data_IF_687966162603
#
_entry.id   IF_687966162603
#
_cell.length_a   1.000
_cell.length_b   1.000
_cell.length_c   1.000
_cell.angle_alpha   90.00
_cell.angle_beta   90.00
_cell.angle_gamma   90.00
#
_symmetry.space_group_name_H-M   'P 1'
#
loop_
_entity.id
_entity.type
_entity.pdbx_description
1 polymer ?
#
# COMPACT_ATOMS: atom_id res chain seq x y z
N UNK A 1 -3.23 -13.38 -29.33
CA UNK A 1 -3.46 -12.17 -29.70
C UNK A 1 -3.67 -11.72 -27.99
N UNK A 2 -2.88 -10.35 -28.00
CA UNK A 2 -2.82 -10.40 -26.51
C UNK A 2 -3.87 -8.65 -26.37
N UNK A 3 -4.51 -9.56 -25.38
CA UNK A 3 -6.03 -8.02 -25.20
C UNK A 3 -5.32 -7.36 -23.82
N UNK A 4 -5.93 -6.26 -23.96
CA UNK A 4 -5.73 -5.32 -22.64
C UNK A 4 -6.80 -4.97 -22.22
N UNK A 5 -7.50 -5.27 -20.96
CA UNK A 5 -8.87 -4.80 -20.05
C UNK A 5 -8.71 -3.82 -19.13
N UNK A 6 -9.38 -3.22 -18.99
CA UNK A 6 -9.67 -2.19 -17.68
C UNK A 6 -11.12 -2.38 -16.74
N UNK A 7 -10.54 -2.09 -15.66
CA UNK A 7 -11.85 -2.56 -15.05
C UNK A 7 -12.44 -1.08 -14.55
N UNK A 8 -13.69 -0.44 -14.84
CA UNK A 8 -14.08 0.70 -14.43
C UNK A 8 -15.05 0.06 -13.90
N UNK A 9 -15.85 0.70 -12.65
CA UNK A 9 -16.84 0.61 -11.98
C UNK A 9 -17.52 -0.64 -11.63
N UNK A 10 -15.80 -1.74 -11.27
CA UNK A 10 -16.14 -2.55 -11.05
C UNK A 10 -16.53 -4.00 -12.23
N UNK A 11 -16.31 -3.25 -13.50
CA UNK A 11 -16.96 -4.20 -14.52
C UNK A 11 -15.42 -4.31 -15.87
N UNK A 12 -15.24 -5.64 -16.00
CA UNK A 12 -14.19 -5.66 -16.84
C UNK A 12 -14.70 -4.83 -18.39
N UNK A 13 -13.77 -3.96 -19.00
CA UNK A 13 -14.07 -3.62 -20.35
C UNK A 13 -12.49 -4.14 -21.59
N UNK A 14 -12.54 -4.41 -22.29
CA UNK A 14 -11.57 -4.67 -23.35
C UNK A 14 -11.17 -3.39 -24.17
N UNK A 15 -10.03 -2.68 -24.07
CA UNK A 15 -10.13 -1.79 -24.32
C UNK A 15 -9.18 -1.94 -25.82
N UNK A 16 -7.89 -2.71 -26.21
CA UNK A 16 -7.47 -2.79 -27.05
C UNK A 16 -6.94 -4.44 -27.17
N UNK A 17 -6.67 -4.69 -28.67
CA UNK A 17 -5.50 -5.73 -28.70
C UNK A 17 -4.10 -5.87 -29.40
N UNK A 18 -3.40 -6.12 -28.70
CA UNK A 18 -1.88 -6.05 -29.38
C UNK A 18 -1.51 -7.48 -30.39
N UNK A 19 -0.84 -7.25 -31.04
CA UNK A 19 -0.30 -8.50 -31.73
C UNK A 19 0.28 -9.97 -30.87
N UNK A 20 0.40 -10.96 -30.90
CA UNK A 20 1.23 -11.34 -30.17
C UNK A 20 2.70 -11.53 -29.91
N UNK A 21 3.60 -11.07 -31.05
CA UNK A 21 4.91 -10.22 -30.46
C UNK A 21 5.40 -9.28 -29.69
N UNK A 22 4.50 -8.21 -29.77
CA UNK A 22 4.49 -7.22 -28.59
C UNK A 22 4.30 -7.58 -27.22
N UNK A 23 3.53 -9.02 -26.94
CA UNK A 23 2.98 -9.42 -25.42
C UNK A 23 4.36 -9.42 -24.60
N UNK A 24 5.85 -10.15 -24.82
CA UNK A 24 6.82 -10.83 -24.24
C UNK A 24 7.43 -9.11 -24.09
N UNK A 25 8.13 -8.07 -25.00
CA UNK A 25 8.55 -7.09 -24.75
C UNK A 25 7.80 -6.30 -23.58
N UNK A 26 6.46 -6.36 -24.21
CA UNK A 26 5.78 -5.63 -22.88
C UNK A 26 5.44 -6.04 -21.23
N UNK A 27 5.43 -6.95 -21.12
CA UNK A 27 5.88 -7.82 -20.03
C UNK A 27 7.14 -8.10 -19.42
N UNK A 28 8.27 -8.00 -20.51
CA UNK A 28 9.40 -7.62 -19.60
C UNK A 28 9.63 -6.15 -19.46
N UNK A 29 9.23 -5.48 -20.45
CA UNK A 29 9.19 -3.64 -19.31
C UNK A 29 8.52 -3.74 -18.35
N UNK A 30 7.07 -3.82 -18.43
CA UNK A 30 6.31 -3.99 -17.48
C UNK A 30 7.15 -4.34 -15.86
N UNK A 31 7.80 -5.73 -16.12
CA UNK A 31 8.32 -6.18 -15.17
C UNK A 31 10.11 -5.43 -14.74
N UNK A 32 10.72 -4.58 -15.53
CA UNK A 32 11.99 -4.30 -15.35
C UNK A 32 11.50 -3.02 -14.72
N UNK A 33 9.90 -2.20 -15.20
CA UNK A 33 9.22 -1.34 -14.35
C UNK A 33 9.62 -1.53 -12.81
N UNK A 34 9.09 -2.60 -12.65
CA UNK A 34 8.10 -3.25 -11.38
C UNK A 34 9.13 -4.06 -10.49
N UNK A 35 10.57 -3.82 -10.77
CA UNK A 35 11.74 -4.80 -9.83
C UNK A 35 11.81 -6.28 -9.83
N UNK A 36 10.85 -6.53 -11.01
CA UNK A 36 10.88 -7.96 -10.92
C UNK A 36 11.47 -8.77 -12.01
N UNK A 37 11.65 -10.54 -11.35
CA UNK A 37 12.42 -10.99 -12.44
C UNK A 37 11.89 -11.28 -13.72
N UNK A 38 12.71 -10.52 -14.73
CA UNK A 38 13.12 -11.32 -16.54
C UNK A 38 12.73 -12.63 -16.45
N UNK A 39 13.81 -13.09 -16.20
CA UNK A 39 14.16 -14.68 -16.58
C UNK A 39 13.22 -15.24 -15.68
N UNK A 40 12.57 -15.13 -15.12
CA UNK A 40 11.85 -16.24 -14.07
C UNK A 40 9.92 -15.54 -14.67
N UNK A 41 9.39 -16.54 -14.82
CA UNK A 41 8.44 -16.92 -15.70
C UNK A 41 6.98 -17.72 -15.53
N UNK A 42 7.76 -19.13 -14.87
CA UNK A 42 7.04 -20.16 -14.06
C UNK A 42 6.40 -19.53 -12.30
N UNK A 43 6.78 -18.60 -12.11
CA UNK A 43 5.92 -18.01 -10.10
C UNK A 43 5.70 -16.77 -10.68
N UNK A 44 4.45 -16.89 -9.71
CA UNK A 44 3.65 -15.77 -9.52
C UNK A 44 4.89 -14.97 -9.00
N UNK A 45 4.75 -13.27 -9.57
CA UNK A 45 5.32 -12.43 -8.82
C UNK A 45 4.94 -10.81 -8.77
N UNK A 46 4.74 -10.47 -7.77
CA UNK A 46 4.46 -8.91 -7.35
C UNK A 46 5.95 -7.90 -7.45
N UNK A 47 5.17 -7.13 -7.82
CA UNK A 47 6.32 -5.42 -7.84
C UNK A 47 5.60 -4.13 -7.90
N UNK A 48 6.61 -3.01 -7.95
CA UNK A 48 5.24 -1.62 -7.94
C UNK A 48 6.28 -0.92 -8.49
N UNK A 49 5.80 0.14 -9.46
CA UNK A 49 6.62 1.23 -9.71
C UNK A 49 5.47 2.56 -9.67
N UNK A 50 6.44 3.37 -9.49
CA UNK A 50 5.68 4.88 -10.20
C UNK A 50 6.19 5.40 -11.82
N UNK A 51 4.79 6.01 -12.25
CA UNK A 51 4.62 6.36 -13.39
C UNK A 51 4.43 7.28 -13.34
N UNK A 52 4.55 8.77 -14.25
CA UNK A 52 4.34 10.01 -14.49
C UNK A 52 3.76 10.06 -15.58
N UNK A 53 2.21 10.69 -15.57
CA UNK A 53 1.49 10.84 -17.00
C UNK A 53 0.75 12.57 -16.67
N UNK A 54 1.21 12.81 -17.70
CA UNK A 54 1.15 14.30 -17.88
C UNK A 54 1.09 15.68 -16.53
N UNK A 55 1.80 14.82 -15.73
CA UNK A 55 2.47 15.81 -14.33
C UNK A 55 1.75 14.92 -13.37
N UNK A 56 1.26 14.41 -13.58
CA UNK A 56 0.09 13.37 -12.56
C UNK A 56 0.96 12.10 -11.80
N UNK A 57 1.52 12.05 -10.74
CA UNK A 57 2.51 10.77 -10.37
C UNK A 57 1.20 9.59 -10.14
N UNK A 58 1.36 8.95 -10.59
CA UNK A 58 0.29 7.41 -10.42
C UNK A 58 1.84 6.72 -9.84
N UNK A 59 1.01 6.07 -8.84
CA UNK A 59 1.49 4.55 -8.24
C UNK A 59 1.14 3.14 -8.79
N UNK A 60 1.71 2.62 -9.11
CA UNK A 60 1.25 1.10 -9.82
C UNK A 60 1.78 -0.15 -9.41
N UNK A 61 0.81 -0.61 -8.49
CA UNK A 61 0.76 -2.41 -8.14
C UNK A 61 1.27 -2.98 -8.92
N UNK A 62 1.48 -4.11 -9.44
CA UNK A 62 1.77 -5.45 -10.63
C UNK A 62 1.76 -6.35 -9.94
N UNK A 63 1.36 -7.15 -10.42
CA UNK A 63 1.18 -8.90 -10.22
C UNK A 63 1.44 -9.16 -11.52
N UNK A 64 2.38 -10.48 -11.24
CA UNK A 64 2.31 -11.37 -12.65
C UNK A 64 1.93 -13.18 -12.25
N UNK A 65 1.45 -13.17 -13.30
CA UNK A 65 1.13 -14.95 -12.95
C UNK A 65 1.33 -15.80 -14.34
N UNK A 66 1.82 -17.22 -14.48
CA UNK A 66 1.65 -17.80 -15.39
C UNK A 66 0.86 -18.55 -16.05
N UNK A 67 0.52 -18.44 -17.15
CA UNK A 67 -0.59 -19.17 -17.44
C UNK A 67 0.06 -19.99 -18.83
N UNK A 68 -1.31 -20.36 -19.23
CA UNK A 68 -1.23 -21.37 -20.80
C UNK A 68 -0.98 -20.33 -21.89
N UNK A 69 -0.90 -19.39 -21.96
CA UNK A 69 -0.63 -18.69 -22.97
C UNK A 69 0.52 -17.39 -22.38
N UNK A 70 0.99 -17.91 -21.67
CA UNK A 70 2.13 -16.44 -21.14
C UNK A 70 1.80 -16.19 -19.77
N UNK A 71 2.68 -14.75 -19.83
CA UNK A 71 2.52 -14.35 -18.41
C UNK A 71 1.01 -13.59 -18.71
N UNK A 72 0.45 -13.46 -17.62
CA UNK A 72 -0.54 -12.81 -17.04
C UNK A 72 -0.61 -11.38 -16.24
N UNK A 73 -0.47 -10.01 -16.60
CA UNK A 73 -0.16 -9.10 -15.61
C UNK A 73 -1.55 -8.44 -15.40
N UNK A 74 -1.17 -8.25 -13.96
CA UNK A 74 -2.35 -7.10 -13.78
C UNK A 74 -1.81 -5.99 -12.81
N UNK A 75 -1.80 -4.54 -13.44
CA UNK A 75 -1.64 -3.07 -12.90
C UNK A 75 -3.02 -2.84 -12.18
N UNK A 76 -2.86 -2.34 -10.51
CA UNK A 76 -3.54 -1.40 -10.09
C UNK A 76 -3.27 -0.49 -9.33
N UNK A 77 -4.14 0.69 -10.00
CA UNK A 77 -3.28 2.04 -10.31
C UNK A 77 -3.77 2.64 -8.61
N UNK A 78 -3.21 2.97 -8.15
CA UNK A 78 -3.06 3.50 -6.69
C UNK A 78 -3.38 5.19 -7.35
N UNK A 79 -4.05 5.87 -6.87
CA UNK A 79 -4.38 7.40 -7.25
C UNK A 79 -3.48 7.70 -5.85
N UNK A 80 -2.57 8.68 -5.96
CA UNK A 80 -2.11 9.49 -5.13
C UNK A 80 -2.89 10.50 -4.89
N UNK A 81 -4.34 10.54 -4.75
CA UNK A 81 -5.51 11.39 -4.58
C UNK A 81 -5.84 10.79 -3.48
N UNK A 82 -5.23 9.86 -2.47
CA UNK A 82 -5.31 9.44 -1.62
C UNK A 82 -5.85 10.81 -0.15
N UNK A 83 -6.44 11.74 -0.38
CA UNK A 83 -6.82 12.28 1.10
C UNK A 83 -6.25 11.71 2.14
N UNK A 84 -5.56 12.59 2.32
CA UNK A 84 -4.89 12.42 4.35
C UNK A 84 -6.05 12.68 4.81
N UNK A 85 -6.91 11.49 5.31
CA UNK A 85 -8.19 11.69 5.94
C UNK A 85 -7.92 12.14 7.23
N UNK A 86 -7.71 13.74 7.81
CA UNK A 86 -8.08 13.98 9.69
C UNK A 86 -8.99 13.17 10.00
N UNK A 87 -8.04 12.81 11.53
CA UNK A 87 -9.36 12.00 12.55
C UNK A 87 -10.57 12.24 12.35
N UNK A 88 -10.83 13.87 12.14
CA UNK A 88 -12.21 14.18 12.02
C UNK A 88 -13.03 14.37 10.94
N UNK A 89 -12.12 13.87 9.11
CA UNK A 89 -13.35 13.70 8.51
C UNK A 89 -13.61 12.35 8.60
N UNK A 90 -13.08 10.94 9.44
CA UNK A 90 -13.75 9.78 9.46
C UNK A 90 -14.80 9.27 9.35
N UNK A 91 -15.86 10.75 9.66
CA UNK A 91 -17.26 10.77 10.32
C UNK A 91 -17.59 9.97 11.84
N UNK A 92 -16.84 9.90 12.94
CA UNK A 92 -17.00 9.65 13.78
C UNK A 92 -17.94 10.57 14.80
N UNK A 93 -18.88 9.97 15.55
CA UNK A 93 -19.83 11.12 15.98
C UNK A 93 -18.99 11.74 17.25
N UNK A 94 -19.29 12.92 17.85
CA UNK A 94 -18.64 13.45 18.75
C UNK A 94 -17.79 12.86 19.86
N UNK A 95 -18.83 12.22 20.73
CA UNK A 95 -18.46 11.26 21.78
C UNK A 95 -17.21 10.19 21.55
N UNK A 96 -17.27 9.94 20.51
CA UNK A 96 -16.77 8.64 19.67
C UNK A 96 -14.87 9.23 19.20
N UNK A 97 -15.06 9.93 18.89
CA UNK A 97 -13.95 11.14 18.31
C UNK A 97 -13.19 11.43 19.40
N UNK A 98 -14.16 11.85 20.62
CA UNK A 98 -13.34 12.90 22.04
C UNK A 98 -12.50 11.36 22.95
N UNK A 99 -13.21 10.28 22.33
CA UNK A 99 -12.92 9.03 23.20
C UNK A 99 -11.27 8.73 22.37
N UNK A 100 -11.52 8.51 20.89
CA UNK A 100 -10.22 8.04 20.47
C UNK A 100 -8.93 9.16 20.74
N UNK A 101 -9.48 10.17 20.55
CA UNK A 101 -8.43 10.96 20.70
C UNK A 101 -7.60 11.19 21.75
N UNK A 102 -8.35 11.47 23.31
CA UNK A 102 -7.96 11.08 24.58
C UNK A 102 -7.00 9.84 24.82
N UNK A 103 -7.38 8.91 24.47
CA UNK A 103 -6.38 7.34 24.43
C UNK A 103 -4.96 7.43 23.04
N UNK A 104 -5.28 7.41 22.02
CA UNK A 104 -4.31 7.92 21.14
C UNK A 104 -3.16 8.75 22.01
N UNK A 105 -3.87 9.87 22.83
CA UNK A 105 -2.88 11.12 23.17
C UNK A 105 -2.04 10.16 24.46
N UNK A 106 -2.06 8.84 25.13
CA UNK A 106 -2.05 8.65 26.59
C UNK A 106 -0.21 8.11 25.97
N UNK A 107 0.69 7.87 26.89
CA UNK A 107 1.83 7.76 27.00
C UNK A 107 2.20 6.10 26.56
N UNK A 108 0.88 5.13 26.75
CA UNK A 108 1.63 3.45 26.71
C UNK A 108 -0.22 3.48 26.26
N UNK A 109 -0.14 1.97 25.74
CA UNK A 109 -1.37 1.42 25.66
C UNK A 109 -1.39 0.59 24.44
N UNK A 110 -2.62 -0.07 24.00
CA UNK A 110 -2.54 -0.53 22.84
C UNK A 110 -4.16 -0.14 22.08
N UNK A 111 -4.20 0.54 20.19
CA UNK A 111 -5.25 0.15 20.11
C UNK A 111 -5.68 -0.73 19.30
N UNK A 112 -6.89 -1.37 18.98
CA UNK A 112 -6.86 -2.62 18.33
C UNK A 112 -8.45 -2.23 17.39
N UNK A 113 -7.78 -2.47 15.94
CA UNK A 113 -9.12 -2.22 15.02
C UNK A 113 -9.09 -3.57 14.16
N UNK A 114 -10.80 -3.83 14.25
CA UNK A 114 -11.22 -4.94 13.67
C UNK A 114 -11.95 -4.96 12.50
N UNK A 115 -12.50 -5.71 11.43
CA UNK A 115 -13.56 -5.70 10.11
C UNK A 115 -12.90 -5.73 9.44
N UNK A 116 -13.99 -6.11 8.36
CA UNK A 116 -13.99 -6.80 6.71
C UNK A 116 -12.53 -5.74 6.20
N UNK A 117 -12.32 -6.90 5.13
CA UNK A 117 -11.69 -6.17 3.79
C UNK A 117 -12.45 -4.63 3.53
N UNK A 118 -11.70 -3.58 3.43
CA UNK A 118 -12.79 -1.93 2.75
C UNK A 118 -13.24 -1.56 3.50
N UNK A 119 -13.53 -1.96 5.15
CA UNK A 119 -13.73 -1.33 6.13
C UNK A 119 -13.24 0.04 6.75
N UNK A 120 -11.99 0.73 6.45
CA UNK A 120 -11.64 1.60 6.40
C UNK A 120 -10.41 1.63 7.72
N UNK A 121 -10.18 0.11 7.85
CA UNK A 121 -9.06 0.11 9.38
C UNK A 121 -7.83 0.47 8.89
N UNK A 122 -7.55 0.50 8.24
CA UNK A 122 -5.82 1.30 7.57
C UNK A 122 -6.13 2.85 7.86
N UNK A 123 -7.02 3.24 6.40
CA UNK A 123 -7.73 4.78 6.80
C UNK A 123 -7.93 5.50 8.35
N UNK A 124 -8.35 4.54 9.23
CA UNK A 124 -8.98 5.18 10.64
C UNK A 124 -7.19 5.21 11.57
N UNK A 125 -6.20 4.11 11.55
CA UNK A 125 -4.96 3.69 11.80
C UNK A 125 -4.21 4.74 11.32
N UNK A 126 -4.05 5.39 9.85
CA UNK A 126 -3.61 6.51 9.24
C UNK A 126 -3.39 7.83 9.87
N UNK A 127 -4.89 7.57 9.87
CA UNK A 127 -5.42 9.27 10.61
C UNK A 127 -5.14 8.91 12.15
N UNK A 128 -5.04 8.35 12.71
CA UNK A 128 -4.89 8.10 14.04
C UNK A 128 -3.24 8.74 14.37
N UNK A 129 -2.41 8.07 13.16
CA UNK A 129 -0.49 8.22 13.46
C UNK A 129 -0.65 9.53 13.34
N UNK A 130 -1.40 10.11 11.85
CA UNK A 130 -1.32 11.82 11.69
C UNK A 130 -1.52 12.99 12.70
N UNK A 131 -2.77 12.36 13.22
CA UNK A 131 -2.95 13.14 14.45
C UNK A 131 -1.93 13.40 15.55
N UNK A 132 -1.58 11.98 15.96
CA UNK A 132 -0.47 12.03 17.16
C UNK A 132 0.96 12.80 16.91
N UNK A 133 0.94 12.58 15.85
CA UNK A 133 1.94 13.34 14.67
C UNK A 133 1.70 14.97 14.96
N UNK A 134 1.01 15.27 14.91
CA UNK A 134 0.47 16.63 14.60
C UNK A 134 0.14 17.58 16.01
N UNK A 135 -0.58 16.69 16.81
CA UNK A 135 -0.12 16.56 18.15
C UNK A 135 0.65 16.82 19.47
N UNK A 136 1.72 16.16 19.20
CA UNK A 136 3.01 16.05 19.31
C UNK A 136 3.80 16.72 18.37
N UNK A 137 3.46 18.14 17.95
CA UNK A 137 4.83 18.61 17.00
C UNK A 137 5.82 17.76 16.10
N UNK A 138 5.69 16.61 15.98
CA UNK A 138 6.36 15.75 15.19
C UNK A 138 7.54 15.68 15.84
N UNK A 139 7.53 15.58 17.31
CA UNK A 139 8.87 14.93 18.00
C UNK A 139 8.98 13.75 18.19
N UNK A 140 7.80 12.68 17.73
CA UNK A 140 7.91 11.36 18.30
C UNK A 140 8.28 10.59 17.23
N UNK A 141 9.10 9.82 17.38
CA UNK A 141 9.53 8.29 16.20
C UNK A 141 7.95 7.44 15.93
N UNK A 142 7.63 7.48 15.21
CA UNK A 142 6.54 6.60 14.67
C UNK A 142 6.72 5.77 13.85
N UNK A 143 6.70 4.76 13.82
CA UNK A 143 6.82 3.52 12.58
C UNK A 143 5.73 2.64 12.84
N UNK A 144 5.92 2.05 11.49
CA UNK A 144 4.87 1.14 11.25
C UNK A 144 5.27 -0.52 10.54
N UNK A 145 4.61 -1.35 10.27
CA UNK A 145 4.98 -2.50 10.21
C UNK A 145 3.35 -2.68 8.79
N UNK A 146 3.83 -2.97 7.67
CA UNK A 146 2.38 -3.06 6.73
C UNK A 146 2.73 -4.47 5.88
N UNK A 147 1.78 -5.01 5.60
CA UNK A 147 1.24 -6.50 4.66
C UNK A 147 0.07 -5.69 3.60
N UNK A 148 0.15 -4.77 2.61
CA UNK A 148 1.32 -3.93 2.64
C UNK A 148 1.28 -2.31 2.59
N UNK A 149 2.33 -1.69 2.80
CA UNK A 149 2.38 -0.33 2.80
C UNK A 149 0.83 0.29 1.91
N UNK A 150 -0.05 1.37 2.17
CA UNK A 150 -0.76 1.35 1.37
C UNK A 150 -0.62 2.76 0.31
N UNK A 151 -0.64 3.44 1.06
CA UNK A 151 0.17 4.63 0.79
C UNK A 151 1.21 5.61 1.75
N UNK A 152 2.30 6.42 1.31
CA UNK A 152 3.42 6.84 1.95
C UNK A 152 3.02 8.05 3.15
N UNK A 153 2.95 8.20 4.69
CA UNK A 153 2.51 8.63 5.23
C UNK A 153 3.63 9.98 5.72
N UNK A 154 3.45 10.85 5.77
CA UNK A 154 5.17 12.30 5.63
C UNK A 154 5.50 11.86 7.34
N UNK A 155 6.86 11.95 7.65
CA UNK A 155 7.42 11.56 8.97
C UNK A 155 6.90 10.25 9.70
N UNK A 156 6.70 9.57 8.76
CA UNK A 156 6.07 8.11 9.50
C UNK A 156 7.10 7.45 9.07
N UNK A 157 8.18 6.56 9.73
CA UNK A 157 8.72 5.24 8.99
C UNK A 157 8.32 4.38 8.71
N UNK A 158 7.63 3.91 7.90
CA UNK A 158 6.89 2.94 7.08
C UNK A 158 7.81 1.49 6.88
N UNK A 159 7.58 0.15 6.78
CA UNK A 159 8.61 -1.09 6.62
C UNK A 159 7.11 -1.89 5.90
N UNK A 160 7.26 -2.20 5.11
CA UNK A 160 6.94 -3.19 4.04
C UNK A 160 7.32 -4.34 4.42
N UNK A 161 6.35 -5.74 4.72
CA UNK A 161 6.60 -6.97 5.18
C UNK A 161 7.07 -7.60 3.48
N UNK A 162 8.16 -8.29 3.58
CA UNK A 162 9.02 -8.94 2.58
C UNK A 162 9.53 -10.34 2.84
N UNK A 163 8.49 -11.28 2.68
CA UNK A 163 8.88 -12.38 2.86
C UNK A 163 10.23 -13.03 2.32
N UNK A 164 10.67 -12.76 0.97
CA UNK A 164 11.42 -12.84 0.28
C UNK A 164 12.70 -12.58 0.84
N UNK A 165 12.79 -10.89 1.79
CA UNK A 165 14.16 -10.44 1.93
C UNK A 165 14.24 -11.20 3.90
N UNK A 166 13.00 -12.15 4.33
CA UNK A 166 13.01 -12.13 5.59
C UNK A 166 12.58 -11.20 6.56
N UNK A 167 12.01 -10.50 5.92
CA UNK A 167 10.86 -9.43 6.47
C UNK A 167 9.57 -10.01 7.01
N UNK A 168 9.36 -9.87 7.92
CA UNK A 168 8.11 -10.18 9.12
C UNK A 168 7.52 -9.23 9.52
N UNK A 169 6.41 -9.85 10.12
CA UNK A 169 5.67 -8.98 11.05
C UNK A 169 6.77 -9.29 12.86
N UNK A 170 7.00 -10.11 12.84
CA UNK A 170 7.73 -10.64 13.86
C UNK A 170 9.20 -10.48 14.11
N UNK A 171 9.63 -10.41 12.81
CA UNK A 171 11.57 -10.13 12.84
C UNK A 171 11.04 -8.30 12.47
N UNK A 172 10.75 -7.71 11.86
CA UNK A 172 10.07 -6.53 11.64
C UNK A 172 9.90 -5.94 13.03
N UNK A 173 8.94 -6.60 14.51
CA UNK A 173 9.02 -5.74 15.06
C UNK A 173 9.96 -5.62 16.30
N UNK A 174 10.52 -6.90 16.11
CA UNK A 174 12.27 -6.90 16.87
C UNK A 174 12.84 -6.04 16.33
N UNK A 175 12.98 -5.58 15.14
CA UNK A 175 13.95 -4.72 14.79
C UNK A 175 13.18 -3.24 14.94
N UNK A 176 12.23 -3.06 15.02
CA UNK A 176 11.90 -1.58 15.38
C UNK A 176 11.40 -1.59 16.89
N UNK A 177 11.27 -2.26 17.92
CA UNK A 177 11.63 -1.68 19.19
C UNK A 177 13.30 -1.75 19.20
N UNK A 178 14.15 -1.78 18.26
CA UNK A 178 15.32 -1.09 18.71
C UNK A 178 16.00 -0.15 18.02
N UNK A 179 14.56 0.68 17.42
CA UNK A 179 14.96 2.28 17.30
C UNK A 179 14.10 2.98 17.73
N UNK A 180 13.86 2.80 19.10
CA UNK A 180 13.49 3.72 19.86
C UNK A 180 12.03 4.27 19.72
N UNK A 181 11.18 3.66 19.00
CA UNK A 181 10.17 4.07 18.74
C UNK A 181 8.86 4.32 19.66
N UNK A 182 8.49 5.46 19.33
CA UNK A 182 6.99 6.18 20.81
C UNK A 182 5.61 5.53 20.29
N UNK A 183 5.30 5.44 19.05
CA UNK A 183 4.73 4.82 18.09
C UNK A 183 4.53 3.79 17.37
N UNK A 184 4.56 2.13 17.55
CA UNK A 184 4.69 1.38 16.58
C UNK A 184 2.82 1.10 15.89
N UNK A 185 2.78 0.92 14.52
CA UNK A 185 1.86 0.61 14.12
C UNK A 185 2.10 -0.79 13.23
#
# INVERSE_FOLDING_TARGET
ETVVRYRVDGVMREVFSLTPALQLPLVSRIKILSGMRIDERRTPQDGRFEANLDGFKIDLRVASIPTQWGEKIVLRILSKDNVIIDLEDLGLVPPDYQIILRNIMKPFGMVLITGPTGSGKSTTLYAMLMRIGTERQNIVNISTIEEPVEYSIPRVNQTQVNHLAGVHFSTGLKALLRQDPDVIM
#
